data_IF_299768391344
#
_entry.id   IF_299768391344
#
_cell.length_a   1.000
_cell.length_b   1.000
_cell.length_c   1.000
_cell.angle_alpha   90.00
_cell.angle_beta   90.00
_cell.angle_gamma   90.00
#
_symmetry.space_group_name_H-M   'P 1'
#
loop_
_entity.id
_entity.type
_entity.pdbx_description
1 polymer ?
#
# COMPACT_ATOMS: atom_id res chain seq x y z
N UNK A 1 -3.48 -5.41 -14.36
CA UNK A 1 -3.33 -5.14 -12.76
C UNK A 1 -4.46 -4.93 -11.72
N UNK A 2 -4.25 -5.67 -10.54
CA UNK A 2 -5.30 -5.51 -9.99
C UNK A 2 -5.96 -3.37 -9.92
N UNK A 3 -7.16 -3.34 -9.84
CA UNK A 3 -7.89 -2.09 -9.57
C UNK A 3 -8.00 -2.17 -8.08
N UNK A 4 -7.43 -0.51 -7.18
CA UNK A 4 -8.03 -0.31 -6.15
C UNK A 4 -9.02 -0.64 -5.62
N UNK A 5 -9.76 -1.08 -4.74
CA UNK A 5 -11.19 -0.51 -4.06
C UNK A 5 -11.25 1.14 -3.88
N UNK A 6 -12.30 1.37 -3.82
CA UNK A 6 -12.81 2.42 -3.85
C UNK A 6 -13.02 2.32 -2.01
N UNK A 7 -12.96 3.88 -1.31
CA UNK A 7 -13.23 4.02 -0.23
C UNK A 7 -14.14 3.68 0.58
N UNK A 8 -14.09 2.68 1.51
CA UNK A 8 -14.84 2.24 2.48
C UNK A 8 -15.37 0.71 2.04
N UNK A 9 -14.75 0.33 0.91
CA UNK A 9 -15.28 -1.07 -0.12
C UNK A 9 -15.01 -2.18 0.88
N UNK A 10 -13.95 -1.77 1.32
CA UNK A 10 -12.99 -3.03 2.48
C UNK A 10 -13.24 -3.07 3.58
N UNK A 11 -14.34 -2.37 4.19
CA UNK A 11 -14.58 -1.53 5.35
C UNK A 11 -14.77 -3.36 6.31
N UNK A 12 -15.86 -3.98 5.65
CA UNK A 12 -15.69 -5.28 6.47
C UNK A 12 -14.96 -6.26 6.12
N UNK A 13 -14.03 -6.18 5.60
CA UNK A 13 -13.14 -7.13 5.29
C UNK A 13 -11.87 -7.13 6.24
N UNK A 14 -11.50 -8.68 6.97
CA UNK A 14 -10.86 -8.62 8.24
C UNK A 14 -9.12 -8.52 7.58
N UNK A 15 -8.94 -9.08 6.75
CA UNK A 15 -8.03 -9.27 5.38
C UNK A 15 -7.87 -8.82 4.62
N UNK A 16 -7.74 -7.53 3.82
CA UNK A 16 -8.38 -6.99 2.94
C UNK A 16 -6.99 -7.37 1.34
N UNK A 17 -7.18 -7.42 0.36
CA UNK A 17 -5.84 -7.20 -0.48
C UNK A 17 -5.23 -5.63 -0.37
N UNK A 18 -4.31 -5.78 -0.55
CA UNK A 18 -2.78 -4.79 -0.37
C UNK A 18 -2.25 -4.77 -1.99
N UNK A 19 -2.50 -4.22 -2.72
CA UNK A 19 -2.39 -3.73 -4.05
C UNK A 19 -1.00 -3.31 -4.73
N UNK A 20 -0.57 -1.74 -3.98
CA UNK A 20 0.18 -0.93 -4.63
C UNK A 20 1.00 -0.76 -3.65
N UNK A 21 2.32 -0.42 -3.77
CA UNK A 21 3.19 -0.30 -2.56
C UNK A 21 4.20 1.09 -3.18
N UNK A 22 4.71 1.90 -2.17
CA UNK A 22 4.80 3.35 -2.64
C UNK A 22 6.13 3.15 -1.65
N UNK A 23 7.99 3.69 -2.10
CA UNK A 23 8.51 3.74 -1.18
C UNK A 23 9.45 4.93 -1.51
N UNK A 24 10.51 5.44 -0.74
CA UNK A 24 11.41 6.31 -1.24
C UNK A 24 13.05 5.68 -1.69
N UNK A 25 14.00 5.67 -2.26
CA UNK A 25 14.98 5.00 -2.99
C UNK A 25 16.14 5.07 -1.67
N UNK A 26 16.03 6.28 -0.81
CA UNK A 26 16.86 6.61 0.46
C UNK A 26 16.39 7.16 1.71
N UNK A 27 15.30 6.89 2.23
CA UNK A 27 14.02 6.61 3.52
C UNK A 27 13.27 5.06 3.44
N UNK A 28 13.79 4.34 5.29
CA UNK A 28 12.75 3.29 5.14
C UNK A 28 11.73 3.54 5.24
N UNK A 29 10.97 4.28 4.99
CA UNK A 29 9.22 4.12 4.86
C UNK A 29 8.76 3.63 3.96
N UNK A 30 7.80 3.07 3.97
CA UNK A 30 7.10 2.38 2.64
C UNK A 30 5.40 2.52 3.00
N UNK A 31 5.01 3.01 1.79
CA UNK A 31 3.06 2.71 2.38
C UNK A 31 2.29 1.99 0.88
N UNK A 32 1.95 1.11 1.59
CA UNK A 32 0.90 0.26 1.23
C UNK A 32 -0.55 0.36 0.60
N UNK A 33 -1.12 0.25 -0.39
CA UNK A 33 -2.17 0.80 -0.72
C UNK A 33 -3.76 -0.49 -0.64
N UNK A 34 -4.55 -0.34 -0.11
CA UNK A 34 -5.52 -1.13 0.31
C UNK A 34 -6.81 -0.17 -0.72
N UNK A 35 -7.27 0.89 -0.51
CA UNK A 35 -8.23 1.72 -1.42
C UNK A 35 -7.77 2.89 -1.38
N UNK A 36 -8.04 3.29 -2.63
CA UNK A 36 -8.16 4.77 -3.77
C UNK A 36 -9.04 5.74 -4.31
N UNK A 37 -9.53 6.53 -3.57
CA UNK A 37 -10.49 7.55 -4.06
C UNK A 37 -10.73 7.75 -5.57
N UNK A 38 -9.61 7.71 -6.63
CA UNK A 38 -9.28 7.78 -7.92
C UNK A 38 -8.76 9.20 -7.99
N UNK A 39 -8.30 9.94 -7.42
CA UNK A 39 -7.85 11.05 -7.36
C UNK A 39 -6.23 11.46 -6.86
N UNK A 40 -6.28 11.32 -5.60
CA UNK A 40 -5.11 11.78 -4.82
C UNK A 40 -5.26 10.47 -3.04
N UNK A 41 -6.39 10.45 -3.10
CA UNK A 41 -6.10 9.73 -1.52
C UNK A 41 -6.14 8.61 -1.75
N UNK A 42 -4.98 7.61 -0.75
CA UNK A 42 -4.89 6.49 -0.43
C UNK A 42 -5.27 5.59 1.03
N UNK A 43 -6.18 4.63 1.29
CA UNK A 43 -6.25 4.11 2.69
C UNK A 43 -5.15 2.92 2.56
N UNK A 44 -4.69 2.49 3.36
CA UNK A 44 -3.76 1.49 3.47
C UNK A 44 -2.70 1.48 4.52
N UNK A 45 -1.24 0.37 4.53
CA UNK A 45 -0.57 0.68 5.80
C UNK A 45 0.56 1.38 5.50
N UNK A 46 0.73 2.21 6.73
CA UNK A 46 1.89 3.06 6.34
C UNK A 46 3.19 2.02 7.22
N UNK A 47 3.83 1.74 6.99
CA UNK A 47 5.31 1.22 8.04
C UNK A 47 6.59 2.06 8.24
N UNK A 48 6.51 2.79 8.98
CA UNK A 48 7.49 4.00 9.15
C UNK A 48 8.17 3.52 10.82
N UNK A 49 8.14 4.39 11.34
CA UNK A 49 8.12 4.37 12.79
C UNK A 49 7.54 2.96 13.27
N UNK A 50 5.87 3.07 13.21
CA UNK A 50 5.31 1.71 13.49
C UNK A 50 4.55 1.53 12.58
N UNK A 51 4.04 0.10 11.78
CA UNK A 51 2.86 0.15 11.57
C UNK A 51 1.68 0.55 11.65
N UNK A 52 0.89 1.48 11.31
CA UNK A 52 -0.31 2.08 10.87
C UNK A 52 -0.92 2.08 10.17
N UNK A 53 -2.46 1.99 10.23
CA UNK A 53 -3.69 1.54 9.13
C UNK A 53 -3.76 2.89 9.02
N UNK A 54 -4.09 3.49 8.00
CA UNK A 54 -4.58 4.89 7.68
C UNK A 54 -4.43 5.96 6.20
N UNK A 55 -4.76 7.23 5.90
CA UNK A 55 -5.01 7.58 4.86
C UNK A 55 -3.60 8.22 4.45
N UNK A 56 -3.11 8.35 3.06
CA UNK A 56 -2.03 9.25 2.75
C UNK A 56 -2.73 9.87 1.25
N UNK A 57 -1.65 10.91 1.53
CA UNK A 57 -1.95 11.28 -0.12
C UNK A 57 -0.24 10.76 -1.02
N UNK A 58 -0.64 10.85 -2.46
CA UNK A 58 0.32 10.80 -3.36
C UNK A 58 1.22 12.02 -3.39
N UNK A 59 0.28 13.14 -3.84
CA UNK A 59 1.09 14.44 -3.88
C UNK A 59 1.93 14.78 -2.50
N UNK A 60 1.71 14.70 -1.70
CA UNK A 60 2.12 14.73 -0.54
C UNK A 60 3.51 13.78 -0.33
N UNK A 61 3.41 12.88 -0.63
CA UNK A 61 4.47 11.75 -0.91
C UNK A 61 5.27 12.63 -2.62
N UNK A 62 4.76 12.80 -3.70
CA UNK A 62 5.47 13.82 -4.45
C UNK A 62 6.40 15.12 -4.34
N UNK A 63 5.76 15.55 -3.26
CA UNK A 63 6.37 16.80 -2.48
C UNK A 63 7.49 16.41 -1.57
N UNK A 64 7.17 15.80 -0.89
CA UNK A 64 8.79 15.18 -0.28
C UNK A 64 9.86 14.71 -0.59
N UNK A 65 11.01 14.80 -0.56
CA UNK A 65 11.97 14.61 -0.87
C UNK A 65 13.10 13.39 0.15
N UNK A 66 13.95 12.68 0.14
CA UNK A 66 14.65 12.21 1.00
C UNK A 66 15.90 12.54 0.53
N UNK A 67 17.53 12.03 1.31
CA UNK A 67 18.43 12.81 1.23
C UNK A 67 19.02 12.70 0.32
N UNK A 68 18.97 11.85 -0.77
CA UNK A 68 19.24 12.14 -2.06
C UNK A 68 18.83 13.09 -3.16
N UNK A 69 17.30 13.98 -2.41
CA UNK A 69 16.74 14.43 -3.28
C UNK A 69 15.68 13.94 -4.59
N UNK A 70 15.81 12.29 -4.17
CA UNK A 70 14.52 11.24 -5.25
C UNK A 70 13.44 11.88 -4.89
N UNK A 71 12.41 11.54 -5.69
CA UNK A 71 10.88 11.36 -5.42
C UNK A 71 10.48 10.31 -4.78
N UNK A 72 9.24 9.95 -4.38
CA UNK A 72 8.30 8.98 -4.44
C UNK A 72 9.01 7.90 -5.90
N UNK A 73 8.81 6.58 -5.94
CA UNK A 73 8.58 5.62 -6.75
C UNK A 73 7.49 4.69 -6.16
N UNK A 74 7.02 4.11 -7.28
CA UNK A 74 5.82 2.94 -6.99
C UNK A 74 6.40 1.86 -7.60
N UNK A 75 6.52 0.50 -6.49
CA UNK A 75 6.94 -0.50 -6.99
C UNK A 75 5.95 -1.34 -7.94
N UNK A 76 6.60 -1.48 -9.28
CA UNK A 76 6.12 -2.39 -10.45
C UNK A 76 6.29 -3.70 -10.06
N UNK A 77 7.15 -4.50 -9.47
CA UNK A 77 7.10 -6.18 -8.69
C UNK A 77 6.86 -6.23 -7.80
N UNK A 78 5.54 -5.12 -7.30
CA UNK A 78 5.01 -5.65 -6.03
C UNK A 78 3.76 -6.10 -6.28
N UNK A 79 3.50 -8.03 -6.02
CA UNK A 79 2.69 -8.54 -5.96
C UNK A 79 1.85 -8.17 -4.83
N UNK A 80 0.34 -8.03 -5.32
CA UNK A 80 -0.39 -7.94 -4.21
C UNK A 80 -0.47 -8.91 -3.22
N UNK A 81 -0.86 -8.55 -1.87
CA UNK A 81 -1.12 -9.86 -0.61
C UNK A 81 -1.77 -9.45 0.24
N UNK A 82 -2.28 -10.40 1.16
CA UNK A 82 -3.32 -10.45 1.70
C UNK A 82 -2.29 -9.00 3.09
N UNK A 83 -2.75 -8.08 3.74
CA UNK A 83 -2.48 -7.12 4.91
C UNK A 83 -2.19 -8.03 5.65
N UNK A 84 -2.41 -9.47 6.08
CA UNK A 84 -2.13 -10.11 7.51
C UNK A 84 -0.37 -10.35 7.03
N UNK A 85 0.28 -10.90 5.80
CA UNK A 85 1.53 -10.72 5.26
C UNK A 85 2.39 -10.13 5.33
N UNK A 86 1.72 -8.68 5.55
CA UNK A 86 2.82 -7.41 5.54
C UNK A 86 2.98 -7.19 7.42
N UNK A 87 1.97 -7.78 7.92
CA UNK A 87 1.62 -7.54 9.82
C UNK A 87 2.93 -8.95 10.44
N UNK A 88 3.29 -10.19 9.42
CA UNK A 88 3.90 -11.10 9.76
C UNK A 88 3.60 -11.72 10.48
N UNK A 89 2.23 -12.17 10.12
CA UNK A 89 1.08 -12.81 10.98
C UNK A 89 1.14 -13.83 9.54
N UNK A 90 1.60 -15.42 10.35
CA UNK A 90 1.59 -16.32 9.34
C UNK A 90 0.08 -17.00 9.32
N UNK A 91 -0.80 -16.92 8.40
CA UNK A 91 -2.33 -16.88 8.10
C UNK A 91 -2.41 -16.70 6.65
N UNK A 92 -2.19 -17.63 5.88
CA UNK A 92 -2.76 -18.75 4.35
C UNK A 92 -1.35 -17.50 3.21
N UNK A 93 -1.29 -19.14 2.45
CA UNK A 93 -0.64 -18.35 1.23
C UNK A 93 -1.99 -17.87 0.58
N UNK A 94 -1.95 -16.63 -0.18
CA UNK A 94 -2.83 -15.97 -1.45
C UNK A 94 -3.67 -16.73 -2.49
N UNK A 95 -3.99 -16.72 -2.00
CA UNK A 95 -4.55 -17.89 -3.54
C UNK A 95 -4.33 -17.23 -4.69
N UNK A 96 -3.62 -17.60 -6.02
CA UNK A 96 -3.31 -17.04 -6.88
C UNK A 96 -4.86 -16.65 -7.76
N UNK A 97 -6.30 -17.44 -7.87
CA UNK A 97 -7.22 -16.47 -7.72
C UNK A 97 -7.93 -15.68 -7.18
N UNK A 98 -7.39 -15.32 -6.19
CA UNK A 98 -8.03 -14.38 -5.13
C UNK A 98 -7.11 -13.06 -5.98
N UNK A 99 -6.35 -12.96 -6.72
CA UNK A 99 -5.31 -11.85 -7.20
C UNK A 99 -6.18 -11.38 -8.45
N UNK A 100 -7.02 -9.92 -8.55
CA UNK A 100 -7.94 -9.31 -9.42
C UNK A 100 -7.05 -9.41 -10.80
N UNK A 101 -7.03 -9.48 -12.00
CA UNK A 101 -6.07 -9.40 -13.16
C UNK A 101 -6.65 -8.10 -13.67
#
# INVERSE_FOLDING_TARGET
>A
MAKLPRFGATSEEEDPLVICKFFYPDFSWTWYAIEYDGDDLFYGLVDGYEKELGDFRLSELEENRGKLGLPVERDRYFTPCRFSTLMGSNLAEVDPEDIPF
#
